data_IF_390139344872
#
_entry.id   IF_390139344872
#
_cell.length_a   1.000
_cell.length_b   1.000
_cell.length_c   1.000
_cell.angle_alpha   90.00
_cell.angle_beta   90.00
_cell.angle_gamma   90.00
#
_symmetry.space_group_name_H-M   'P 1'
#
loop_
_entity.id
_entity.type
_entity.pdbx_description
1 polymer ?
#
# COMPACT_ATOMS: atom_id res chain seq x y z
N UNK A 1 -5.05 48.97 5.53
CA UNK A 1 -6.85 48.86 5.25
C UNK A 1 -6.75 48.13 3.67
N UNK A 2 -7.11 47.76 3.20
CA UNK A 2 -8.01 47.63 2.24
C UNK A 2 -8.45 45.74 2.13
N UNK A 3 -9.53 45.49 2.91
CA UNK A 3 -10.07 44.33 2.93
C UNK A 3 -10.64 43.55 1.23
N UNK A 4 -11.04 43.00 0.94
CA UNK A 4 -11.70 42.50 -0.13
C UNK A 4 -11.94 41.25 0.10
N UNK A 5 -13.93 41.11 0.15
CA UNK A 5 -13.85 39.81 0.77
C UNK A 5 -15.06 39.24 -0.05
N UNK A 6 -15.11 38.75 -0.39
CA UNK A 6 -15.56 37.59 -1.79
C UNK A 6 -16.47 36.28 -0.52
N UNK A 7 -17.87 36.37 -1.26
CA UNK A 7 -18.88 35.82 -0.13
C UNK A 7 -19.31 34.27 -0.98
N UNK A 8 -18.76 33.44 0.35
CA UNK A 8 -19.52 31.80 0.47
C UNK A 8 -20.19 31.57 -1.15
N UNK A 9 -19.91 30.38 -1.20
CA UNK A 9 -21.52 28.94 -2.19
C UNK A 9 -20.86 27.72 -1.44
N UNK A 10 -21.59 27.46 -0.64
CA UNK A 10 -21.96 26.32 0.15
C UNK A 10 -22.26 25.39 -1.37
N UNK A 11 -22.05 24.05 -1.60
CA UNK A 11 -22.21 23.18 -1.73
C UNK A 11 -21.90 21.92 -0.65
N UNK A 12 -23.59 21.67 -0.41
CA UNK A 12 -23.52 20.30 0.27
C UNK A 12 -23.41 19.38 -0.65
N UNK A 13 -22.67 18.58 -0.70
CA UNK A 13 -22.37 17.40 -1.38
C UNK A 13 -22.81 15.94 -0.48
N UNK A 14 -23.93 14.95 -0.73
CA UNK A 14 -24.65 14.18 -0.02
C UNK A 14 -23.28 12.83 -0.27
N UNK A 15 -23.34 12.38 1.15
CA UNK A 15 -21.90 11.11 1.20
C UNK A 15 -22.77 9.74 0.99
N UNK A 16 -22.52 9.50 -0.56
CA UNK A 16 -23.13 8.04 -1.13
C UNK A 16 -23.00 6.81 -0.21
N UNK A 17 -23.80 6.29 0.06
CA UNK A 17 -23.68 4.57 0.69
C UNK A 17 -22.85 3.79 0.04
N UNK A 18 -22.36 3.27 1.23
CA UNK A 18 -21.01 2.17 1.28
C UNK A 18 -21.92 0.88 1.05
N UNK A 19 -21.65 0.34 -0.12
CA UNK A 19 -22.26 -1.05 -0.50
C UNK A 19 -21.36 -2.13 -0.60
N UNK A 20 -20.54 -3.27 0.17
CA UNK A 20 -20.12 -4.46 -0.23
C UNK A 20 -20.47 -5.35 -1.16
N UNK A 21 -19.83 -6.11 -1.86
CA UNK A 21 -20.17 -6.80 -2.75
C UNK A 21 -19.95 -7.84 -2.36
N UNK A 22 -21.00 -9.06 -2.86
CA UNK A 22 -21.02 -10.35 -2.43
C UNK A 22 -22.16 -11.49 -2.97
N UNK A 23 -21.84 -12.06 -3.57
CA UNK A 23 -22.92 -13.46 -4.56
C UNK A 23 -23.66 -13.20 -5.43
N UNK A 24 -23.19 -14.17 -6.73
CA UNK A 24 -24.18 -14.17 -7.76
C UNK A 24 -23.16 -16.52 -7.72
N UNK A 25 -23.94 -17.16 -7.75
CA UNK A 25 -24.37 -18.30 -8.39
C UNK A 25 -22.85 -19.30 -8.30
N UNK A 26 -22.96 -20.16 -7.87
CA UNK A 26 -22.72 -21.59 -7.65
C UNK A 26 -23.21 -22.16 -8.77
N UNK A 27 -22.77 -22.49 -9.91
CA UNK A 27 -23.16 -23.43 -11.07
C UNK A 27 -22.62 -24.94 -11.11
N UNK A 28 -23.37 -25.92 -10.11
CA UNK A 28 -23.05 -27.00 -10.12
C UNK A 28 -22.90 -27.71 -11.09
N UNK A 29 -21.78 -28.24 -11.50
CA UNK A 29 -21.56 -29.83 -12.76
C UNK A 29 -22.71 -30.84 -12.33
N UNK A 30 -23.23 -31.15 -12.50
CA UNK A 30 -23.87 -32.52 -12.68
C UNK A 30 -23.15 -34.05 -13.16
N UNK A 31 -23.08 -34.77 -11.55
CA UNK A 31 -22.11 -35.82 -11.80
C UNK A 31 -22.28 -36.93 -12.94
N UNK A 32 -21.57 -37.78 -13.28
CA UNK A 32 -21.65 -38.82 -14.45
C UNK A 32 -21.38 -39.92 -13.54
N UNK A 33 -22.34 -41.56 -13.63
CA UNK A 33 -22.60 -42.45 -12.82
C UNK A 33 -23.05 -43.38 -13.03
N UNK A 34 -22.89 -44.52 -13.63
CA UNK A 34 -23.03 -45.51 -15.16
C UNK A 34 -24.74 -46.53 -14.80
N UNK A 35 -24.86 -47.31 -15.87
CA UNK A 35 -25.24 -48.75 -16.22
C UNK A 35 -27.47 -48.39 -15.69
N UNK A 36 -28.26 -49.10 -16.57
CA UNK A 36 -28.09 -50.05 -17.75
C UNK A 36 -29.81 -50.63 -17.60
N UNK A 37 -30.11 -50.60 -18.59
CA UNK A 37 -31.33 -50.91 -19.80
C UNK A 37 -32.73 -51.41 -19.04
N UNK A 38 -33.94 -51.23 -19.45
CA UNK A 38 -34.39 -52.21 -21.05
C UNK A 38 -35.11 -51.21 -21.64
N UNK A 39 -35.57 -51.61 -23.35
CA UNK A 39 -36.52 -51.83 -24.13
C UNK A 39 -36.59 -52.25 -25.17
N UNK A 40 -38.04 -52.85 -25.86
CA UNK A 40 -37.93 -54.20 -26.48
C UNK A 40 -37.93 -53.71 -28.28
N UNK A 41 -38.53 -54.19 -29.24
CA UNK A 41 -37.23 -53.75 -30.66
C UNK A 41 -38.52 -53.53 -31.69
N UNK A 42 -37.82 -52.98 -32.43
CA UNK A 42 -38.29 -53.06 -33.45
C UNK A 42 -39.11 -51.46 -34.49
N UNK A 43 -38.89 -51.03 -35.41
CA UNK A 43 -38.68 -51.55 -36.80
C UNK A 43 -37.07 -51.59 -37.87
N UNK A 44 -36.46 -51.69 -38.52
CA UNK A 44 -35.46 -51.49 -39.30
C UNK A 44 -35.28 -50.68 -40.43
N UNK A 45 -34.35 -49.42 -40.35
CA UNK A 45 -34.18 -48.53 -41.30
C UNK A 45 -33.33 -49.03 -42.53
N UNK A 46 -34.13 -48.94 -44.14
CA UNK A 46 -33.93 -49.08 -45.44
C UNK A 46 -31.97 -49.27 -45.39
N UNK A 47 -31.50 -49.97 -46.30
CA UNK A 47 -30.04 -50.25 -46.70
C UNK A 47 -29.49 -48.39 -47.17
N UNK A 48 -28.45 -48.27 -47.00
CA UNK A 48 -27.92 -46.72 -47.17
C UNK A 48 -27.69 -46.61 -49.01
N UNK A 49 -28.16 -45.54 -49.36
CA UNK A 49 -28.48 -45.52 -51.00
C UNK A 49 -26.67 -45.16 -51.11
N UNK A 50 -26.49 -45.49 -52.24
CA UNK A 50 -25.18 -45.24 -52.67
C UNK A 50 -24.61 -43.66 -52.89
N UNK A 51 -22.80 -43.52 -52.74
CA UNK A 51 -22.74 -42.17 -52.54
C UNK A 51 -23.25 -41.48 -53.59
N UNK A 52 -24.03 -40.38 -53.43
CA UNK A 52 -23.68 -39.46 -54.66
C UNK A 52 -22.69 -38.98 -55.56
N UNK A 53 -22.73 -39.06 -56.87
CA UNK A 53 -20.99 -38.48 -57.59
C UNK A 53 -20.47 -37.33 -56.87
N UNK A 54 -19.06 -37.59 -56.92
CA UNK A 54 -18.31 -35.87 -55.81
C UNK A 54 -18.51 -34.85 -57.22
N UNK A 55 -19.67 -34.02 -56.79
CA UNK A 55 -19.78 -33.16 -57.50
C UNK A 55 -18.07 -32.25 -57.76
N UNK A 56 -17.42 -31.99 -58.74
CA UNK A 56 -16.38 -31.44 -58.78
C UNK A 56 -16.25 -30.35 -57.85
N UNK A 57 -15.20 -29.61 -57.50
CA UNK A 57 -14.95 -28.01 -57.21
C UNK A 57 -15.62 -26.90 -58.35
N UNK A 58 -16.75 -26.01 -58.16
CA UNK A 58 -16.59 -25.27 -58.91
C UNK A 58 -15.51 -24.88 -60.35
N UNK A 59 -15.69 -24.97 -61.36
CA UNK A 59 -14.35 -24.42 -62.32
C UNK A 59 -13.88 -23.62 -61.55
N UNK A 60 -13.00 -23.51 -61.17
CA UNK A 60 -11.95 -22.25 -60.64
C UNK A 60 -11.97 -20.94 -61.81
N UNK A 61 -12.59 -20.01 -61.20
CA UNK A 61 -12.23 -18.95 -62.12
C UNK A 61 -10.88 -18.58 -62.70
N UNK A 62 -10.55 -18.60 -63.75
CA UNK A 62 -9.41 -18.44 -64.01
C UNK A 62 -8.60 -18.02 -63.44
N UNK A 63 -7.60 -18.22 -62.19
CA UNK A 63 -6.69 -17.59 -61.49
C UNK A 63 -5.89 -17.24 -62.64
N UNK A 64 -5.51 -17.46 -63.79
CA UNK A 64 -4.91 -17.28 -65.02
C UNK A 64 -5.22 -15.39 -65.34
N UNK A 65 -6.31 -15.29 -65.10
CA UNK A 65 -6.75 -14.34 -66.20
C UNK A 65 -6.47 -12.77 -64.97
N UNK A 66 -6.75 -13.51 -63.67
CA UNK A 66 -6.59 -12.35 -62.88
C UNK A 66 -4.97 -11.13 -62.97
N UNK A 67 -3.98 -12.38 -63.67
CA UNK A 67 -2.68 -11.76 -63.51
C UNK A 67 -2.34 -11.51 -64.53
N UNK A 68 -3.61 -11.69 -66.27
CA UNK A 68 -3.06 -11.53 -67.45
C UNK A 68 -2.70 -10.24 -67.63
N UNK A 69 -1.56 -9.87 -68.51
CA UNK A 69 -0.69 -8.97 -68.49
C UNK A 69 0.13 -8.21 -67.12
N UNK A 70 0.63 -9.35 -66.64
CA UNK A 70 1.11 -9.06 -65.07
C UNK A 70 2.76 -9.58 -65.64
N UNK A 71 3.73 -9.13 -65.13
CA UNK A 71 4.90 -10.70 -65.02
C UNK A 71 5.31 -11.13 -64.41
N UNK A 72 5.19 -12.19 -64.46
CA UNK A 72 5.18 -13.84 -63.88
C UNK A 72 5.72 -13.43 -62.81
N UNK A 73 7.29 -13.40 -62.38
CA UNK A 73 8.00 -13.11 -61.91
C UNK A 73 7.82 -11.73 -60.54
N UNK A 74 6.70 -10.95 -60.69
CA UNK A 74 6.51 -9.59 -59.56
C UNK A 74 5.31 -10.64 -58.89
N UNK A 75 4.21 -11.29 -59.74
CA UNK A 75 3.59 -12.05 -58.70
C UNK A 75 3.99 -13.03 -58.00
N UNK A 76 5.39 -13.78 -58.03
CA UNK A 76 5.68 -14.48 -57.22
C UNK A 76 6.47 -14.10 -56.11
N UNK A 77 7.08 -12.99 -56.12
CA UNK A 77 7.51 -11.81 -55.32
C UNK A 77 6.78 -11.07 -54.29
N UNK A 78 5.49 -10.79 -55.18
CA UNK A 78 4.52 -10.29 -54.15
C UNK A 78 3.90 -11.46 -53.32
N UNK A 79 3.35 -12.68 -54.04
CA UNK A 79 2.81 -14.08 -52.93
C UNK A 79 4.01 -14.54 -51.94
N UNK A 80 5.28 -14.07 -52.18
CA UNK A 80 6.41 -14.58 -51.31
C UNK A 80 6.80 -13.42 -50.44
N UNK A 81 6.46 -12.29 -50.65
CA UNK A 81 6.54 -11.29 -49.51
C UNK A 81 5.44 -11.32 -48.27
N UNK A 82 4.21 -11.83 -49.32
CA UNK A 82 2.79 -12.13 -48.61
C UNK A 82 3.03 -12.96 -47.26
N UNK A 83 3.22 -14.14 -47.84
CA UNK A 83 3.54 -15.48 -46.80
C UNK A 83 4.77 -14.82 -45.84
N UNK A 84 6.03 -13.94 -46.40
CA UNK A 84 6.97 -13.83 -45.39
C UNK A 84 6.47 -12.50 -44.18
N UNK A 85 5.39 -11.90 -44.34
CA UNK A 85 5.07 -10.69 -43.86
C UNK A 85 3.57 -11.77 -42.98
N UNK A 86 2.65 -12.28 -43.71
CA UNK A 86 2.09 -13.56 -42.76
C UNK A 86 2.71 -13.77 -41.69
N UNK A 87 3.64 -14.67 -42.20
CA UNK A 87 4.91 -15.50 -40.82
C UNK A 87 5.10 -14.20 -40.10
N UNK A 88 5.72 -13.17 -40.64
CA UNK A 88 6.44 -12.14 -38.99
C UNK A 88 4.85 -11.78 -38.39
N UNK A 89 4.05 -11.45 -39.13
CA UNK A 89 2.63 -11.41 -38.37
C UNK A 89 2.45 -12.64 -37.01
N UNK A 90 2.46 -13.57 -37.64
CA UNK A 90 1.99 -14.50 -36.54
C UNK A 90 3.12 -14.48 -35.46
N UNK A 91 4.54 -14.57 -36.01
CA UNK A 91 5.52 -14.57 -34.36
C UNK A 91 5.72 -13.41 -33.73
N UNK A 92 4.89 -12.06 -34.06
CA UNK A 92 5.03 -10.64 -33.64
C UNK A 92 3.76 -10.70 -33.08
N UNK A 93 2.83 -11.62 -33.31
CA UNK A 93 1.28 -11.22 -32.48
C UNK A 93 1.08 -10.70 -30.85
N UNK A 94 1.85 -12.53 -30.33
CA UNK A 94 1.97 -12.81 -28.82
C UNK A 94 2.74 -11.96 -28.51
N UNK A 95 4.17 -11.04 -29.28
CA UNK A 95 4.81 -9.79 -28.45
C UNK A 95 3.94 -8.67 -28.49
N UNK A 96 3.09 -8.26 -29.32
CA UNK A 96 2.35 -7.29 -29.57
C UNK A 96 1.21 -7.51 -28.56
N UNK A 97 0.58 -8.46 -28.18
CA UNK A 97 -0.29 -8.64 -26.90
C UNK A 97 0.66 -8.04 -25.47
N UNK A 98 1.74 -8.88 -25.44
CA UNK A 98 2.32 -8.80 -24.58
C UNK A 98 2.97 -7.24 -23.89
N UNK A 99 3.32 -6.30 -25.31
CA UNK A 99 3.10 -4.83 -25.29
C UNK A 99 1.69 -3.81 -24.93
N UNK A 100 0.38 -4.53 -25.24
CA UNK A 100 -0.42 -4.21 -25.45
C UNK A 100 -0.63 -4.23 -24.05
N UNK A 101 -0.68 -5.34 -23.17
CA UNK A 101 -1.24 -5.73 -21.90
C UNK A 101 -0.34 -4.68 -20.81
N UNK A 102 2.04 -4.59 -21.17
CA UNK A 102 2.33 -4.03 -20.35
C UNK A 102 1.56 -2.29 -20.30
N UNK A 103 1.62 -1.92 -21.29
CA UNK A 103 0.76 -0.58 -21.74
C UNK A 103 0.04 -0.09 -20.82
N UNK A 104 -1.22 -1.00 -20.59
CA UNK A 104 -2.38 -0.79 -20.21
C UNK A 104 -2.42 -1.33 -18.40
N UNK A 105 -1.06 -1.94 -18.39
CA UNK A 105 -0.41 -1.89 -16.20
C UNK A 105 -0.18 -0.43 -16.34
N UNK A 106 0.77 -0.04 -16.95
CA UNK A 106 1.56 0.58 -16.95
C UNK A 106 0.48 2.17 -17.00
N UNK A 107 -0.30 2.47 -18.04
CA UNK A 107 -1.00 3.76 -17.82
C UNK A 107 -2.30 3.95 -17.63
N UNK A 108 -2.69 2.27 -16.72
CA UNK A 108 -4.31 2.21 -16.51
C UNK A 108 -5.45 1.89 -17.39
N UNK A 109 -6.29 1.50 -17.24
CA UNK A 109 -7.62 1.43 -17.86
C UNK A 109 -7.96 2.58 -18.58
N UNK A 110 -7.00 3.10 -19.59
CA UNK A 110 -7.78 4.68 -20.99
C UNK A 110 -6.58 4.87 -21.27
N UNK A 111 -4.97 4.72 -21.01
CA UNK A 111 -3.86 5.76 -21.24
C UNK A 111 -3.63 5.26 -22.75
N UNK A 112 -3.83 6.25 -23.56
CA UNK A 112 -3.52 5.99 -25.36
C UNK A 112 -1.84 6.32 -25.54
N UNK A 113 -1.63 7.13 -24.62
CA UNK A 113 -0.55 7.61 -24.69
C UNK A 113 0.68 7.50 -23.24
N UNK A 114 1.98 6.95 -23.54
CA UNK A 114 3.05 6.04 -22.80
C UNK A 114 3.05 7.69 -21.49
N UNK A 115 3.22 7.44 -20.23
CA UNK A 115 3.44 8.40 -19.43
C UNK A 115 4.62 9.48 -19.13
N UNK A 116 4.76 10.92 -19.84
CA UNK A 116 5.40 11.75 -20.03
C UNK A 116 7.01 11.46 -19.20
N UNK A 117 7.72 10.90 -20.13
CA UNK A 117 9.42 10.75 -18.74
C UNK A 117 9.67 11.62 -17.89
N UNK A 118 9.58 13.23 -18.22
CA UNK A 118 9.71 14.32 -17.43
C UNK A 118 8.69 14.14 -15.95
N UNK A 119 7.76 13.67 -16.28
CA UNK A 119 6.22 13.69 -15.40
C UNK A 119 7.50 12.28 -13.98
N UNK A 120 7.23 11.63 -14.84
CA UNK A 120 7.98 10.22 -14.04
C UNK A 120 9.33 10.65 -13.08
N UNK A 121 10.21 11.61 -13.83
CA UNK A 121 11.31 12.17 -13.44
C UNK A 121 11.04 12.18 -11.76
N UNK A 122 10.01 13.72 -12.16
CA UNK A 122 9.83 14.76 -11.23
C UNK A 122 8.74 13.67 -10.30
N UNK A 123 8.20 12.95 -10.61
CA UNK A 123 7.10 12.19 -9.35
C UNK A 123 8.68 11.35 -8.91
N UNK A 124 8.90 10.64 -8.95
CA UNK A 124 10.00 9.50 -8.91
C UNK A 124 10.91 10.37 -7.62
N UNK A 125 11.60 11.52 -7.90
CA UNK A 125 12.39 12.65 -7.29
C UNK A 125 11.68 12.88 -6.42
N UNK A 126 10.20 13.62 -6.31
CA UNK A 126 9.42 13.84 -5.06
C UNK A 126 8.75 12.68 -3.82
N UNK A 127 8.61 11.34 -4.44
CA UNK A 127 8.62 10.12 -3.86
C UNK A 127 9.60 9.40 -3.23
N UNK A 128 10.88 10.08 -3.80
CA UNK A 128 12.29 9.82 -3.01
C UNK A 128 12.29 10.77 -2.04
N UNK A 129 12.36 11.82 -2.17
CA UNK A 129 11.82 12.66 -1.34
C UNK A 129 11.78 12.64 0.55
N UNK A 130 10.06 12.45 -0.19
CA UNK A 130 9.13 11.64 0.78
C UNK A 130 9.09 10.75 1.85
N UNK A 131 9.81 9.63 0.94
CA UNK A 131 10.32 8.26 1.67
C UNK A 131 11.65 8.98 2.46
N UNK A 132 12.39 9.76 1.90
CA UNK A 132 13.78 9.96 2.98
C UNK A 132 13.55 10.57 4.01
N UNK A 133 12.63 11.76 3.87
CA UNK A 133 11.93 12.77 4.97
C UNK A 133 10.80 11.46 6.17
N UNK A 134 10.54 10.50 5.48
CA UNK A 134 9.36 9.66 6.46
C UNK A 134 10.55 8.58 7.42
N UNK A 135 11.77 8.11 6.22
CA UNK A 135 12.67 7.33 6.84
C UNK A 135 13.07 8.16 8.26
N UNK A 136 13.70 9.54 8.58
CA UNK A 136 14.57 10.01 9.09
C UNK A 136 13.21 10.02 10.57
N UNK A 137 11.74 10.71 10.68
CA UNK A 137 11.29 11.23 11.25
C UNK A 137 10.83 9.31 11.84
N UNK A 138 10.81 8.30 11.31
CA UNK A 138 10.66 6.86 11.96
C UNK A 138 11.72 6.70 12.85
N UNK A 139 13.32 6.49 12.35
CA UNK A 139 14.15 6.65 13.41
C UNK A 139 14.48 7.43 13.90
N UNK A 140 14.11 8.56 14.24
CA UNK A 140 13.46 9.23 15.59
C UNK A 140 12.49 8.72 16.86
N UNK A 141 11.85 8.57 16.01
CA UNK A 141 10.56 7.86 16.54
C UNK A 141 10.85 6.43 17.41
N UNK A 142 11.50 5.33 16.82
CA UNK A 142 12.59 4.14 17.15
C UNK A 142 13.33 4.94 18.45
N UNK A 143 14.36 5.48 18.16
CA UNK A 143 15.67 6.30 19.12
C UNK A 143 15.27 6.37 20.32
N UNK A 144 14.07 7.53 20.10
CA UNK A 144 13.61 8.83 21.45
C UNK A 144 13.38 7.75 22.39
N UNK A 145 12.68 6.75 22.37
CA UNK A 145 12.37 5.90 23.82
C UNK A 145 13.31 5.23 24.80
N UNK A 146 14.31 4.90 23.80
CA UNK A 146 15.57 4.69 24.60
C UNK A 146 16.75 5.68 25.31
N UNK A 147 16.51 6.76 24.73
CA UNK A 147 16.95 8.40 25.06
C UNK A 147 16.49 8.68 26.03
N UNK A 148 15.53 8.72 26.95
CA UNK A 148 14.32 9.12 27.34
C UNK A 148 13.44 10.10 26.71
N UNK A 149 13.67 10.49 25.07
CA UNK A 149 13.05 11.67 24.78
C UNK A 149 11.67 11.77 24.32
N UNK A 150 10.94 12.67 24.10
CA UNK A 150 9.69 12.97 23.38
C UNK A 150 9.97 12.99 21.76
N UNK A 151 9.68 12.06 21.29
CA UNK A 151 9.35 11.81 19.80
C UNK A 151 8.97 12.69 18.95
N UNK A 152 7.38 12.67 19.52
CA UNK A 152 6.33 13.60 19.30
C UNK A 152 6.93 15.12 19.24
N UNK A 153 7.69 15.83 20.03
CA UNK A 153 8.20 17.21 20.52
C UNK A 153 9.30 17.19 19.69
N UNK A 154 10.11 16.57 19.54
CA UNK A 154 10.97 16.21 18.82
C UNK A 154 10.97 16.68 17.01
N UNK A 155 9.40 15.74 16.24
CA UNK A 155 9.48 15.83 14.88
C UNK A 155 8.64 16.97 14.94
N UNK A 156 8.01 17.62 15.59
CA UNK A 156 7.09 19.51 15.53
C UNK A 156 8.29 20.21 15.50
N UNK A 157 9.46 20.08 15.94
CA UNK A 157 10.86 20.84 15.70
C UNK A 157 11.30 20.96 14.46
N UNK A 158 10.62 22.01 13.69
CA UNK A 158 11.54 22.83 12.79
C UNK A 158 12.82 22.93 12.81
N UNK A 159 13.52 23.47 13.97
CA UNK A 159 14.96 23.18 14.18
C UNK A 159 15.52 21.93 14.41
N UNK A 160 14.82 21.21 14.71
CA UNK A 160 15.47 19.98 15.01
C UNK A 160 15.47 18.99 13.59
N UNK A 161 13.93 18.82 12.65
CA UNK A 161 14.42 18.71 11.48
C UNK A 161 15.57 18.91 10.46
N UNK A 162 15.56 20.46 10.29
CA UNK A 162 16.52 20.80 9.46
C UNK A 162 17.73 20.24 9.79
N UNK A 163 18.51 20.00 10.84
CA UNK A 163 19.38 19.14 11.64
C UNK A 163 19.29 17.74 10.65
N UNK A 164 18.14 17.05 10.95
CA UNK A 164 18.12 16.00 10.38
C UNK A 164 18.17 16.02 9.01
N UNK A 165 17.38 16.79 8.05
CA UNK A 165 17.71 16.66 6.74
C UNK A 165 18.88 16.79 5.85
N UNK A 166 20.03 17.22 6.60
CA UNK A 166 21.30 17.03 6.26
C UNK A 166 22.06 15.25 6.30
N UNK A 167 21.25 14.37 7.02
CA UNK A 167 21.62 13.12 7.01
C UNK A 167 21.04 13.03 6.33
N UNK A 168 22.07 11.64 5.78
CA UNK A 168 21.53 10.61 4.71
C UNK A 168 20.97 9.20 5.33
N UNK A 169 19.90 8.57 5.36
CA UNK A 169 19.32 7.46 6.06
C UNK A 169 19.84 6.32 5.42
N UNK A 170 20.40 6.21 4.28
CA UNK A 170 21.39 4.93 3.74
C UNK A 170 22.50 5.01 3.94
N UNK A 171 23.52 6.13 4.90
CA UNK A 171 24.86 6.14 5.60
C UNK A 171 24.89 5.12 6.54
N UNK A 172 26.02 4.04 6.64
CA UNK A 172 25.77 3.20 7.88
C UNK A 172 26.36 3.88 8.94
N UNK A 173 26.46 4.91 9.31
CA UNK A 173 26.30 6.58 10.52
C UNK A 173 25.13 6.79 10.92
N UNK A 174 24.12 6.33 10.24
CA UNK A 174 22.95 7.15 10.56
C UNK A 174 22.22 7.15 11.73
N UNK A 175 22.26 5.68 12.47
CA UNK A 175 21.93 5.69 13.84
C UNK A 175 22.56 6.62 14.87
N UNK A 176 24.23 6.29 14.16
CA UNK A 176 24.60 7.51 15.41
C UNK A 176 24.46 8.91 15.23
N UNK A 177 24.52 9.44 14.36
CA UNK A 177 24.35 10.74 14.46
C UNK A 177 22.91 11.39 14.63
N UNK A 178 22.12 9.97 14.12
CA UNK A 178 20.62 10.74 15.13
C UNK A 178 20.50 10.22 16.18
N UNK A 179 21.22 9.38 17.13
CA UNK A 179 21.34 9.29 18.30
C UNK A 179 21.57 10.82 19.02
N UNK A 180 23.23 11.02 18.57
CA UNK A 180 24.07 12.41 18.99
C UNK A 180 23.01 13.61 18.60
N UNK A 181 22.13 13.43 17.70
CA UNK A 181 21.09 14.88 17.35
C UNK A 181 20.31 15.16 18.20
N UNK A 182 19.72 13.52 18.78
CA UNK A 182 18.28 13.88 19.65
C UNK A 182 19.31 14.16 21.13
N UNK A 183 20.25 13.50 21.64
CA UNK A 183 20.67 14.23 23.13
C UNK A 183 21.33 15.57 22.98
N UNK A 184 21.68 15.83 21.85
CA UNK A 184 22.07 17.31 21.72
C UNK A 184 20.87 18.33 21.69
N UNK A 185 19.54 17.44 21.07
CA UNK A 185 18.76 18.53 21.47
C UNK A 185 17.68 18.51 22.94
N UNK A 186 17.67 17.46 23.07
CA UNK A 186 17.15 17.03 24.41
C UNK A 186 18.40 18.44 25.57
N UNK A 187 19.56 18.08 25.58
CA UNK A 187 20.53 19.18 26.25
C UNK A 187 20.17 20.31 26.30
N UNK A 188 19.76 20.78 25.06
CA UNK A 188 19.51 22.00 24.79
C UNK A 188 18.56 22.68 25.52
N UNK A 189 17.56 21.60 25.18
CA UNK A 189 15.67 21.85 25.42
C UNK A 189 15.13 20.95 26.24
N UNK A 190 15.40 20.93 27.28
CA UNK A 190 14.57 19.70 28.65
C UNK A 190 13.18 19.73 28.07
N UNK A 191 12.39 20.67 27.42
CA UNK A 191 11.16 20.29 26.69
C UNK A 191 11.04 19.26 25.99
N UNK A 192 12.18 18.64 25.07
CA UNK A 192 12.38 17.69 24.32
C UNK A 192 12.40 16.24 25.27
N UNK A 193 12.30 16.45 27.08
CA UNK A 193 12.67 14.78 27.36
C UNK A 193 11.59 14.34 27.41
N UNK A 194 11.32 13.02 27.62
CA UNK A 194 9.95 12.00 28.09
C UNK A 194 9.21 12.78 28.88
N UNK A 195 8.23 13.63 28.75
CA UNK A 195 7.19 13.58 29.55
C UNK A 195 6.63 12.16 30.21
N UNK A 196 5.81 11.79 31.57
CA UNK A 196 5.35 10.29 31.63
C UNK A 196 4.15 10.20 31.02
N UNK A 197 4.32 9.90 29.87
CA UNK A 197 2.85 9.49 29.11
C UNK A 197 2.16 8.18 29.56
N UNK A 198 1.76 7.82 31.12
CA UNK A 198 0.76 7.36 31.09
C UNK A 198 -0.50 7.65 31.26
N UNK A 199 -1.15 6.74 30.15
CA UNK A 199 -2.07 6.69 30.02
C UNK A 199 -2.32 6.25 31.60
N UNK A 200 -3.38 6.64 32.19
CA UNK A 200 -3.50 5.93 33.50
C UNK A 200 -4.74 5.19 33.93
N UNK A 201 -4.60 4.31 32.92
CA UNK A 201 -5.39 2.89 32.81
C UNK A 201 -5.14 2.29 33.87
N UNK A 202 -5.62 2.36 34.88
CA UNK A 202 -5.79 1.23 35.77
C UNK A 202 -5.76 -0.02 35.51
N UNK A 203 -5.10 -0.83 34.66
CA UNK A 203 -5.43 -2.58 34.62
C UNK A 203 -5.45 -3.32 35.88
N UNK A 204 -6.40 -4.13 36.46
CA UNK A 204 -6.37 -4.56 38.04
C UNK A 204 -5.79 -5.77 37.25
N UNK A 205 -4.53 -6.10 38.18
CA UNK A 205 -3.88 -7.50 38.05
C UNK A 205 -2.36 -7.35 37.21
N UNK A 206 -1.94 -5.75 36.34
CA UNK A 206 -0.77 -6.37 36.11
C UNK A 206 0.10 -5.24 36.93
N UNK A 207 1.23 -6.61 37.35
CA UNK A 207 1.92 -6.54 38.10
C UNK A 207 2.79 -5.05 36.90
N UNK A 208 2.96 -3.57 37.78
CA UNK A 208 3.82 -2.30 37.68
C UNK A 208 4.83 -3.41 38.84
N UNK A 209 5.68 -3.12 37.96
CA UNK A 209 7.38 -3.09 38.75
C UNK A 209 7.40 -1.51 39.52
N UNK A 210 7.34 -1.41 40.86
CA UNK A 210 7.23 -0.19 41.68
C UNK A 210 8.21 0.18 41.64
N UNK A 211 8.36 1.75 40.73
CA UNK A 211 8.86 2.71 40.82
C UNK A 211 8.04 3.16 42.29
N UNK A 212 7.96 2.45 43.70
CA UNK A 212 7.71 2.95 44.97
C UNK A 212 7.41 4.52 44.83
N UNK A 213 6.23 5.11 44.82
CA UNK A 213 6.47 6.49 45.29
C UNK A 213 6.70 6.20 46.59
N UNK A 214 7.56 7.30 47.16
CA UNK A 214 8.36 6.80 48.85
C UNK A 214 7.46 6.67 49.42
N UNK A 215 7.41 5.84 50.79
CA UNK A 215 6.62 5.89 51.59
C UNK A 215 6.33 7.11 52.43
N UNK A 216 4.99 7.10 53.36
CA UNK A 216 4.94 8.29 53.99
C UNK A 216 5.94 8.63 54.78
N UNK A 217 6.61 7.42 55.55
CA UNK A 217 7.86 7.32 56.29
C UNK A 217 8.84 8.13 55.33
N UNK A 218 9.25 7.33 54.22
CA UNK A 218 10.34 8.29 53.60
C UNK A 218 10.17 9.56 53.08
N UNK A 219 8.53 9.99 52.62
CA UNK A 219 8.31 11.25 52.57
C UNK A 219 8.65 12.46 53.85
N UNK A 220 8.17 11.59 55.17
CA UNK A 220 8.90 12.23 56.14
C UNK A 220 10.36 12.45 56.24
N UNK A 221 11.02 11.79 56.29
CA UNK A 221 12.25 11.71 56.52
C UNK A 221 13.28 12.63 55.56
N UNK A 222 12.66 12.49 54.06
CA UNK A 222 12.91 13.48 52.92
C UNK A 222 13.01 15.20 53.47
N UNK A 223 11.66 15.08 53.69
CA UNK A 223 11.38 16.50 54.14
C UNK A 223 11.92 17.23 55.64
N UNK A 224 11.94 16.15 56.38
CA UNK A 224 13.02 16.33 57.51
C UNK A 224 14.51 16.76 57.03
N UNK A 225 14.88 16.00 56.82
CA UNK A 225 16.26 15.99 55.86
C UNK A 225 16.42 17.34 54.89
N UNK A 226 15.62 17.98 54.27
CA UNK A 226 15.75 19.16 53.80
C UNK A 226 15.34 20.48 54.99
N UNK A 227 14.65 20.12 55.89
CA UNK A 227 14.40 21.60 57.09
C UNK A 227 13.09 22.10 56.79
N UNK A 228 12.65 20.88 55.68
CA UNK A 228 11.08 21.25 55.34
C UNK A 228 9.66 21.32 56.69
N UNK A 229 10.08 21.75 57.66
CA UNK A 229 9.25 21.56 59.21
C UNK A 229 7.19 21.75 58.57
N UNK A 230 6.79 22.82 57.65
CA UNK A 230 5.18 22.80 57.55
C UNK A 230 4.74 21.59 56.77
N UNK A 231 5.84 20.45 55.88
CA UNK A 231 5.52 19.48 54.85
C UNK A 231 5.48 18.51 55.95
N UNK A 232 6.80 18.00 57.04
CA UNK A 232 6.81 17.53 57.88
C UNK A 232 5.29 16.94 58.92
N UNK A 233 5.17 18.10 59.13
CA UNK A 233 3.60 18.36 60.21
C UNK A 233 2.40 17.83 59.23
N UNK A 234 2.14 18.32 57.96
CA UNK A 234 1.42 17.94 57.04
C UNK A 234 1.20 15.93 56.77
N UNK A 235 2.31 15.57 56.54
CA UNK A 235 2.77 13.99 56.39
C UNK A 235 2.43 13.59 57.77
N UNK A 236 2.74 13.99 58.94
CA UNK A 236 2.61 13.29 60.00
C UNK A 236 1.17 13.30 60.58
N UNK A 237 0.26 14.30 60.26
CA UNK A 237 -0.78 14.77 60.44
C UNK A 237 -1.54 13.40 59.60
N UNK A 238 -1.92 13.22 58.15
CA UNK A 238 -1.81 12.53 57.23
C UNK A 238 -1.65 10.62 57.69
N UNK A 239 0.03 10.59 58.88
CA UNK A 239 -0.14 9.20 59.66
C UNK A 239 -0.67 8.70 60.33
N UNK A 240 -1.06 9.89 61.08
CA UNK A 240 -2.06 9.90 62.38
C UNK A 240 -3.21 9.54 61.94
N UNK A 241 -4.37 10.08 60.56
CA UNK A 241 -5.62 9.92 60.15
C UNK A 241 -6.06 8.60 59.24
N UNK A 242 -4.66 8.09 59.50
CA UNK A 242 -4.19 6.79 58.27
C UNK A 242 -4.21 5.75 59.29
N UNK A 243 -3.39 5.81 60.17
CA UNK A 243 -3.56 4.93 61.27
C UNK A 243 -4.57 4.96 62.19
N UNK A 244 -5.50 5.93 62.25
CA UNK A 244 -7.21 6.13 62.98
C UNK A 244 -8.30 5.48 62.51
N UNK A 245 -7.94 5.39 61.28
CA UNK A 245 -8.98 4.56 60.69
C UNK A 245 -8.90 3.16 59.95
N UNK A 246 -7.73 2.52 60.54
CA UNK A 246 -7.54 1.02 60.01
C UNK A 246 -7.75 0.11 61.58
N UNK A 247 -8.72 1.24 62.69
CA UNK A 247 -9.31 0.43 64.21
C UNK A 247 -10.87 0.57 63.71
#
# INVERSE_FOLDING_TARGET
MRNTTIPVRLVRSVPTAIGRPGMSAARQHPRRDPEVHPNPPAPDPAPPTPPAPQTDPPAGGDWASMFEGEDPQKVREALDNSRRWETRSKENFDKAQKWDELLASVNGDGGESPPDPSQLATDLTSERGRRTATERELAVYKLAGGLEANAAALTDSRSFMDELVQLDPAASDFTEKVTEAIKGAVARNPGYGATPSGLGLNVPGAERTPSDPPTLEAQIAAATAKGDHRTVMSLKSQQLAQTSQSK
#
